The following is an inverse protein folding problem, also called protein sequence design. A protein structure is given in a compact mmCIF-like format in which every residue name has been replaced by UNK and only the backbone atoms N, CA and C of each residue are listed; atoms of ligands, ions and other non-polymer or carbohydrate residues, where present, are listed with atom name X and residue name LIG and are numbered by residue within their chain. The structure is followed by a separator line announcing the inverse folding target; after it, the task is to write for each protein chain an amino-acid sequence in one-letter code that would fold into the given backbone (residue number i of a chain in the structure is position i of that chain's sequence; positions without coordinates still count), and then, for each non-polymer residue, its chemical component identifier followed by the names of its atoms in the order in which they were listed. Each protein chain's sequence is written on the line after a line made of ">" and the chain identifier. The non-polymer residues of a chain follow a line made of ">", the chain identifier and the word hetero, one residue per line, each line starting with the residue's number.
data_IF_551128084173
#
_entry.id   IF_551128084173
#
_cell.length_a   1.000
_cell.length_b   1.000
_cell.length_c   1.000
_cell.angle_alpha   90.00
_cell.angle_beta   90.00
_cell.angle_gamma   90.00
#
_symmetry.space_group_name_H-M   'P 1'
#
loop_
_entity.id
_entity.type
_entity.pdbx_description
1 polymer ?
#
# COMPACT_ATOMS: atom_id res chain seq x y z
N UNK A 1 -45.70 6.82 27.97
CA UNK A 1 -44.79 7.81 27.25
C UNK A 1 -43.26 6.58 27.61
N UNK A 2 -43.06 5.54 27.69
CA UNK A 2 -42.03 4.81 27.78
C UNK A 2 -41.77 4.00 26.62
N UNK A 3 -42.33 4.04 25.68
CA UNK A 3 -41.85 2.89 24.61
C UNK A 3 -41.21 3.15 23.23
N UNK A 4 -40.98 4.22 23.12
CA UNK A 4 -40.20 4.68 22.28
C UNK A 4 -38.57 4.74 21.75
N UNK A 5 -37.55 4.81 23.44
CA UNK A 5 -36.31 5.07 22.89
C UNK A 5 -35.86 3.65 22.78
N UNK A 6 -35.56 2.78 23.20
CA UNK A 6 -35.47 1.59 23.50
C UNK A 6 -35.24 0.89 21.79
N UNK A 7 -36.48 1.07 21.06
CA UNK A 7 -36.13 0.58 19.53
C UNK A 7 -35.17 1.66 18.82
N UNK A 8 -35.24 2.88 18.91
CA UNK A 8 -34.30 3.66 18.20
C UNK A 8 -32.83 3.21 18.68
N UNK A 9 -32.57 3.36 20.48
CA UNK A 9 -31.43 2.52 20.59
C UNK A 9 -30.67 1.10 19.65
N UNK A 10 -32.29 0.22 19.63
CA UNK A 10 -31.49 -0.97 18.81
C UNK A 10 -31.46 -0.81 17.26
N UNK A 11 -32.39 0.06 16.69
CA UNK A 11 -31.79 0.32 15.04
C UNK A 11 -30.70 1.32 15.23
N UNK A 12 -30.09 2.52 15.65
CA UNK A 12 -29.00 2.86 16.12
C UNK A 12 -27.99 1.97 16.17
N UNK A 13 -27.86 0.61 17.07
CA UNK A 13 -26.83 -0.43 17.10
C UNK A 13 -27.01 -1.03 16.31
N UNK A 14 -27.85 -1.23 15.17
CA UNK A 14 -27.86 -2.27 14.45
C UNK A 14 -27.44 -1.00 12.94
N UNK A 15 -27.31 -0.35 13.09
CA UNK A 15 -27.01 0.75 12.02
C UNK A 15 -25.42 1.11 12.08
N UNK A 16 -24.94 1.01 13.43
CA UNK A 16 -23.60 0.95 13.87
C UNK A 16 -23.05 0.11 13.80
N UNK A 17 -23.67 -1.41 13.92
CA UNK A 17 -23.06 -2.88 14.10
C UNK A 17 -22.61 -3.19 12.80
N UNK A 18 -23.80 -2.44 11.45
CA UNK A 18 -23.61 -2.61 9.88
C UNK A 18 -22.59 -1.90 9.28
N UNK A 19 -22.54 -0.61 10.21
CA UNK A 19 -20.96 0.13 9.62
C UNK A 19 -19.87 -0.26 10.20
N UNK A 20 -19.56 -1.21 11.13
CA UNK A 20 -18.43 -1.95 11.85
C UNK A 20 -18.35 -3.05 11.40
N UNK A 21 -18.89 -3.48 10.16
CA UNK A 21 -18.86 -5.07 9.11
C UNK A 21 -17.49 -5.06 8.89
N UNK A 22 -16.13 -4.86 9.70
CA UNK A 22 -15.02 -4.91 8.62
C UNK A 22 -14.87 -5.38 7.30
N UNK A 23 -15.09 -4.98 6.48
CA UNK A 23 -15.53 -5.55 4.69
C UNK A 23 -14.17 -6.11 4.67
N UNK A 24 -14.24 -7.76 4.49
CA UNK A 24 -13.05 -8.64 5.05
C UNK A 24 -12.90 -9.45 3.53
N UNK A 25 -11.70 -8.95 2.40
CA UNK A 25 -11.31 -9.52 1.74
C UNK A 25 -11.64 -11.30 1.99
N UNK A 26 -11.92 -12.16 0.98
CA UNK A 26 -12.22 -13.35 1.21
C UNK A 26 -10.49 -14.25 1.35
N UNK A 27 -10.43 -13.54 -0.20
CA UNK A 27 -9.25 -14.03 -0.68
C UNK A 27 -7.84 -13.64 0.41
N UNK A 28 -8.08 -12.40 0.34
CA UNK A 28 -6.79 -11.55 0.91
C UNK A 28 -7.00 -11.21 2.41
N UNK A 29 -7.39 -12.01 3.64
CA UNK A 29 -8.37 -11.65 4.90
C UNK A 29 -6.78 -10.60 5.29
N UNK A 30 -5.88 -10.44 5.53
CA UNK A 30 -4.77 -9.72 5.69
C UNK A 30 -4.97 -8.20 5.60
N UNK A 31 -5.86 -8.00 4.34
CA UNK A 31 -6.06 -6.40 3.52
C UNK A 31 -6.70 -5.18 4.62
N UNK A 32 -6.34 -4.40 5.04
CA UNK A 32 -6.98 -3.26 5.37
C UNK A 32 -8.22 -2.63 4.57
N UNK A 33 -9.32 -3.11 4.42
CA UNK A 33 -10.02 -2.75 3.45
C UNK A 33 -10.37 -1.27 3.12
N UNK A 34 -10.75 -0.62 4.64
CA UNK A 34 -11.12 0.55 4.15
C UNK A 34 -9.75 1.62 4.00
N UNK A 35 -8.62 1.04 4.18
CA UNK A 35 -7.51 1.84 4.05
C UNK A 35 -6.97 1.83 2.68
N UNK A 36 -7.12 0.38 1.97
CA UNK A 36 -7.12 0.27 0.68
C UNK A 36 -8.04 1.17 -0.41
N UNK A 37 -9.25 0.81 0.02
CA UNK A 37 -9.74 1.80 -1.04
C UNK A 37 -9.57 3.48 -0.71
N UNK A 38 -9.40 3.95 0.63
CA UNK A 38 -9.01 5.34 0.96
C UNK A 38 -7.89 5.69 0.10
N UNK A 39 -7.06 4.51 0.36
CA UNK A 39 -5.32 4.69 -1.03
C UNK A 39 -5.52 5.05 -2.45
N UNK A 40 -6.67 4.27 -2.86
CA UNK A 40 -7.56 3.79 -4.18
C UNK A 40 -8.75 5.67 -4.61
N UNK A 41 -8.99 6.21 -3.63
CA UNK A 41 -9.05 7.35 -4.01
C UNK A 41 -8.45 8.48 -3.95
N UNK A 42 -7.30 8.42 -2.97
CA UNK A 42 -6.13 9.76 -3.07
C UNK A 42 -5.19 9.41 -4.24
N UNK A 43 -5.45 8.23 -4.83
CA UNK A 43 -3.98 7.74 -5.87
C UNK A 43 -5.21 8.51 -7.07
N UNK A 44 -6.58 8.12 -7.18
CA UNK A 44 -7.15 8.23 -8.53
C UNK A 44 -7.76 10.15 -8.13
N UNK A 45 -7.04 10.46 -6.85
CA UNK A 45 -7.31 12.20 -7.02
C UNK A 45 -6.37 12.70 -7.20
N UNK A 46 -5.07 12.25 -7.46
CA UNK A 46 -3.93 12.93 -8.13
C UNK A 46 -4.06 13.60 -9.24
N UNK A 47 -4.00 14.80 -9.50
CA UNK A 47 -3.81 15.52 -10.65
C UNK A 47 -2.52 14.79 -11.16
N UNK A 48 -2.63 14.82 -13.03
CA UNK A 48 -1.45 14.47 -13.90
C UNK A 48 -0.61 16.04 -13.24
N UNK A 49 -0.33 16.61 -12.79
CA UNK A 49 0.50 17.98 -11.99
C UNK A 49 1.14 16.98 -11.10
N UNK A 50 0.77 16.85 -10.52
CA UNK A 50 1.22 15.93 -9.18
C UNK A 50 1.87 14.68 -9.59
N UNK A 51 1.78 14.26 -10.70
CA UNK A 51 2.87 12.74 -11.11
C UNK A 51 3.75 13.07 -12.03
N UNK A 52 3.83 14.13 -12.58
CA UNK A 52 4.34 14.92 -13.73
C UNK A 52 5.53 15.78 -13.19
N UNK A 53 5.79 16.00 -11.86
CA UNK A 53 6.87 17.06 -11.79
C UNK A 53 8.31 16.33 -10.94
N UNK A 54 8.81 16.88 -10.27
CA UNK A 54 10.49 16.51 -10.17
C UNK A 54 10.40 15.23 -9.67
N UNK A 55 10.76 14.12 -9.77
CA UNK A 55 10.77 12.53 -9.19
C UNK A 55 10.94 12.70 -7.79
N UNK A 56 11.49 13.66 -7.18
CA UNK A 56 11.06 13.43 -5.70
C UNK A 56 9.89 14.30 -5.04
N UNK A 57 9.38 14.83 -5.70
CA UNK A 57 7.99 15.49 -5.32
C UNK A 57 6.84 14.81 -5.85
N UNK A 58 7.27 13.58 -6.69
CA UNK A 58 6.81 12.90 -7.80
C UNK A 58 6.17 11.38 -6.14
N UNK A 59 7.13 11.24 -5.76
CA UNK A 59 7.87 9.83 -5.20
C UNK A 59 7.04 10.20 -3.77
N UNK A 60 7.26 11.62 -3.32
CA UNK A 60 6.38 12.33 -1.52
C UNK A 60 5.00 12.21 -1.94
N UNK A 61 4.34 12.71 -3.11
CA UNK A 61 3.09 12.55 -3.18
C UNK A 61 2.15 11.31 -3.16
N UNK A 62 3.11 10.29 -3.75
CA UNK A 62 2.39 8.69 -4.48
C UNK A 62 2.69 8.11 -2.83
N UNK A 63 3.53 8.36 -2.16
CA UNK A 63 3.79 7.92 -0.63
C UNK A 63 2.88 8.38 0.42
N UNK A 64 2.76 9.23 0.36
CA UNK A 64 0.96 10.27 0.90
C UNK A 64 -0.49 9.94 0.11
N UNK A 65 -0.19 9.66 -0.75
CA UNK A 65 -1.34 8.72 -1.23
C UNK A 65 -1.78 7.30 -0.82
N UNK A 66 -0.68 6.83 -0.56
CA UNK A 66 0.23 5.16 -0.34
C UNK A 66 -0.61 5.19 1.65
N UNK A 67 -0.52 6.60 2.33
CA UNK A 67 -0.75 6.66 3.24
C UNK A 67 0.64 5.77 4.17
N UNK A 68 1.66 6.34 3.63
CA UNK A 68 3.48 6.69 3.95
C UNK A 68 3.66 7.79 4.46
N UNK A 69 4.39 8.01 5.47
CA UNK A 69 5.51 9.37 5.86
C UNK A 69 7.03 9.16 4.97
N UNK A 70 7.30 10.48 4.35
CA UNK A 70 8.08 10.08 4.12
C UNK A 70 9.52 10.57 4.85
N UNK A 71 10.51 9.20 4.69
CA UNK A 71 11.19 8.69 6.24
C UNK A 71 12.28 8.37 5.33
N UNK A 72 13.19 9.19 4.55
CA UNK A 72 14.63 9.02 3.87
C UNK A 72 15.36 8.83 4.73
N UNK A 73 15.70 9.17 6.22
CA UNK A 73 16.87 9.13 6.59
C UNK A 73 16.43 8.19 8.04
N UNK A 74 15.78 7.78 7.85
CA UNK A 74 15.39 6.46 9.03
C UNK A 74 16.05 5.42 8.78
N UNK A 75 16.49 4.75 10.27
CA UNK A 75 17.09 3.34 9.75
C UNK A 75 16.38 2.21 9.47
N UNK A 76 16.58 0.93 8.90
CA UNK A 76 16.26 -0.44 8.71
C UNK A 76 15.71 -0.38 9.49
N UNK A 77 14.30 -1.14 9.68
CA UNK A 77 13.43 -1.57 10.52
C UNK A 77 12.83 -0.32 11.22
N UNK A 78 13.51 0.83 11.01
CA UNK A 78 12.82 1.93 12.01
C UNK A 78 11.68 2.87 10.95
N UNK A 79 11.25 2.76 9.65
CA UNK A 79 10.22 2.99 8.97
C UNK A 79 10.72 3.37 8.06
N UNK A 80 12.19 3.40 7.42
CA UNK A 80 12.76 4.04 6.10
C UNK A 80 11.63 3.40 5.05
N UNK A 81 11.52 4.50 4.67
CA UNK A 81 10.78 4.67 3.00
C UNK A 81 11.34 5.53 1.92
N UNK A 82 13.03 5.49 2.20
CA UNK A 82 13.59 6.52 1.07
C UNK A 82 13.90 5.80 -0.54
N UNK A 83 13.71 4.22 -0.11
CA UNK A 83 13.75 3.35 -1.27
C UNK A 83 12.89 2.73 -1.62
N UNK A 84 11.14 3.43 -0.98
CA UNK A 84 10.12 3.52 -1.86
C UNK A 84 10.21 3.73 -3.18
N UNK A 85 9.46 3.00 -4.09
CA UNK A 85 9.63 3.39 -5.28
C UNK A 85 11.10 3.78 -6.35
N UNK A 86 12.08 4.06 -5.48
CA UNK A 86 13.44 4.38 -6.23
C UNK A 86 14.63 3.20 -6.52
N UNK A 87 14.19 1.77 -6.38
CA UNK A 87 14.60 0.96 -6.72
C UNK A 87 13.59 -0.36 -7.67
N UNK A 88 14.36 -1.14 -7.86
CA UNK A 88 13.72 -2.58 -8.98
C UNK A 88 13.03 -2.83 -8.16
N UNK A 89 12.64 -3.24 -6.77
CA UNK A 89 12.37 -3.84 -6.26
C UNK A 89 10.84 -3.90 -5.20
N UNK A 90 10.94 -2.38 -4.32
CA UNK A 90 9.72 -1.60 -3.70
C UNK A 90 8.82 -0.56 -4.41
N UNK A 91 8.49 -1.45 -5.12
CA UNK A 91 7.40 -0.56 -6.36
C UNK A 91 5.81 -0.91 -6.30
N UNK A 92 5.69 -2.15 -5.44
CA UNK A 92 4.46 -2.28 -4.97
C UNK A 92 4.07 -1.58 -3.11
N UNK A 93 2.70 -1.33 -3.45
CA UNK A 93 2.40 -0.73 -1.76
C UNK A 93 1.09 -1.59 -1.74
N UNK A 94 1.23 -2.11 -0.34
CA UNK A 94 0.28 -2.85 0.38
C UNK A 94 -0.53 -1.95 1.58
N UNK A 95 -1.98 -2.57 1.88
CA UNK A 95 -2.43 -1.78 2.84
C UNK A 95 -3.25 -3.13 3.96
N UNK A 96 -2.17 -3.17 4.81
CA UNK A 96 -2.55 -4.60 5.47
C UNK A 96 -3.07 -4.37 7.04
N UNK A 97 -4.01 -5.15 7.62
CA UNK A 97 -4.48 -4.95 8.95
C UNK A 97 -3.33 -4.85 9.93
N UNK A 98 -3.81 -4.01 11.53
CA UNK A 98 -2.65 -3.91 12.03
C UNK A 98 -1.98 -5.66 12.71
N UNK A 99 -2.68 -6.46 13.43
CA UNK A 99 -2.20 -7.21 13.51
C UNK A 99 -1.31 -8.41 12.67
N UNK A 100 -1.76 -8.35 11.43
CA UNK A 100 -1.01 -8.83 10.63
C UNK A 100 0.87 -8.25 10.03
N UNK A 101 0.43 -6.79 10.16
CA UNK A 101 1.45 -5.77 10.00
C UNK A 101 3.13 -6.79 10.84
N UNK A 102 2.51 -7.59 11.37
CA UNK A 102 3.80 -8.13 12.61
C UNK A 102 4.09 -9.41 12.26
N UNK A 103 3.33 -9.96 11.41
CA UNK A 103 3.92 -11.04 11.17
C UNK A 103 5.10 -10.88 10.74
N UNK A 104 5.77 -12.57 11.23
CA UNK A 104 7.07 -12.70 10.54
C UNK A 104 7.33 -14.04 8.83
N UNK A 105 7.75 -13.28 8.70
CA UNK A 105 8.53 -14.42 7.22
C UNK A 105 9.15 -15.68 8.08
N UNK A 106 8.61 -16.68 7.69
CA UNK A 106 9.08 -18.11 7.86
C UNK A 106 9.92 -18.80 7.10
N UNK A 107 10.04 -18.34 5.46
CA UNK A 107 10.84 -18.78 4.87
C UNK A 107 10.56 -19.00 3.34
N UNK A 108 9.32 -19.06 2.85
CA UNK A 108 8.30 -19.20 1.82
C UNK A 108 8.61 -18.15 0.85
N UNK A 109 9.26 -16.65 1.42
CA UNK A 109 9.61 -15.77 0.30
C UNK A 109 10.69 -15.49 -0.06
N UNK A 110 11.49 -16.19 -1.17
CA UNK A 110 12.83 -16.10 -1.57
C UNK A 110 13.53 -15.38 -1.86
N UNK A 111 14.73 -14.89 -0.87
CA UNK A 111 15.68 -13.55 -0.93
C UNK A 111 14.80 -12.97 0.29
N UNK A 112 13.86 -13.41 1.24
CA UNK A 112 13.76 -12.47 2.31
C UNK A 112 14.28 -13.04 3.87
N UNK A 113 14.60 -12.44 4.31
CA UNK A 113 15.38 -12.72 5.88
C UNK A 113 13.89 -13.70 6.64
N UNK A 114 14.71 -14.88 7.11
CA UNK A 114 13.49 -15.21 8.19
C UNK A 114 13.76 -14.41 9.42
N UNK A 115 12.47 -14.11 9.81
CA UNK A 115 12.02 -13.55 11.04
C UNK A 115 12.40 -12.04 10.64
N UNK A 116 12.00 -11.90 9.70
CA UNK A 116 11.93 -10.22 9.15
C UNK A 116 10.81 -9.27 9.97
N UNK A 117 11.01 -8.13 10.95
CA UNK A 117 10.23 -8.02 12.28
C UNK A 117 10.05 -6.33 11.32
N UNK A 118 8.81 -6.41 10.79
CA UNK A 118 8.68 -5.18 9.87
C UNK A 118 7.47 -4.26 10.58
N UNK A 119 6.47 -5.18 11.18
CA UNK A 119 5.36 -4.00 12.17
C UNK A 119 6.03 -3.22 12.90
N UNK A 120 6.92 -2.85 13.67
CA UNK A 120 7.55 -1.75 14.09
C UNK A 120 7.60 -0.19 13.23
N UNK A 121 7.97 -0.88 11.95
CA UNK A 121 8.79 0.39 10.64
C UNK A 121 7.58 0.37 9.91
N UNK A 122 6.21 -0.63 9.91
CA UNK A 122 5.19 -0.18 9.30
C UNK A 122 4.29 0.78 10.45
N UNK A 123 4.16 0.50 11.72
CA UNK A 123 3.29 1.64 12.63
C UNK A 123 4.01 3.14 12.65
N UNK A 124 5.65 2.78 12.36
CA UNK A 124 5.92 4.35 12.39
C UNK A 124 5.94 5.32 10.88
N UNK A 125 6.16 4.35 9.83
CA UNK A 125 5.77 4.99 8.74
C UNK A 125 4.42 5.58 8.52
N UNK A 126 3.29 4.27 8.86
CA UNK A 126 2.19 4.91 8.44
C UNK A 126 1.25 6.10 8.91
N UNK A 127 0.57 6.47 7.87
CA UNK A 127 -0.11 7.58 8.69
C UNK A 127 -1.49 6.98 8.86
N UNK A 128 -2.39 7.82 9.87
CA UNK A 128 -3.10 7.34 10.44
C UNK A 128 -4.28 7.75 10.01
N UNK A 129 -4.38 8.80 8.76
CA UNK A 129 -5.59 9.26 8.28
C UNK A 129 -6.60 8.18 6.82
N UNK A 130 -5.61 7.35 6.57
CA UNK A 130 -6.18 6.31 5.97
C UNK A 130 -7.25 5.45 6.55
N UNK A 131 -7.55 5.38 7.64
CA UNK A 131 -8.14 4.19 8.55
C UNK A 131 -7.52 3.47 9.50
N UNK A 132 -7.93 2.10 9.25
CA UNK A 132 -6.81 1.37 11.19
C UNK A 132 -5.84 0.54 9.96
N UNK A 133 -4.74 -0.50 10.75
CA UNK A 133 -4.12 -0.95 10.14
C UNK A 133 -2.44 -0.20 9.68
N UNK A 134 -1.45 -0.74 8.56
CA UNK A 134 -0.81 0.15 7.97
C UNK A 134 -0.51 0.14 6.70
N UNK A 135 0.13 0.73 6.47
CA UNK A 135 0.78 0.96 4.97
C UNK A 135 2.75 0.74 4.96
N UNK A 136 2.89 -0.01 3.71
CA UNK A 136 4.14 -0.71 3.34
C UNK A 136 4.72 -0.37 2.22
N UNK A 137 5.63 -0.44 1.63
CA UNK A 137 6.25 -0.77 -0.15
C UNK A 137 7.03 -1.89 0.12
N UNK A 138 6.24 -2.53 -0.61
CA UNK A 138 6.65 -4.35 -0.67
C UNK A 138 7.40 -4.53 -2.14
N UNK A 139 8.09 -5.26 -1.62
CA UNK A 139 9.07 -6.11 -2.51
C UNK A 139 8.59 -6.82 -3.75
N UNK A 140 9.11 -6.59 -4.93
CA UNK A 140 8.08 -7.50 -6.12
C UNK A 140 8.11 -8.83 -6.26
N UNK A 141 9.58 -9.83 -5.86
CA UNK A 141 9.87 -10.67 -5.51
C UNK A 141 8.67 -11.94 -5.48
N UNK A 142 8.35 -12.13 -6.76
CA UNK A 142 7.21 -13.28 -7.18
C UNK A 142 6.32 -13.17 -7.52
N UNK A 143 6.29 -11.39 -7.56
CA UNK A 143 4.58 -10.90 -8.23
C UNK A 143 4.03 -11.57 -9.23
N UNK A 144 4.98 -12.11 -9.89
CA UNK A 144 4.71 -12.65 -11.55
C UNK A 144 4.27 -14.02 -11.72
N UNK A 145 4.49 -14.66 -10.45
CA UNK A 145 3.63 -15.87 -10.71
C UNK A 145 2.62 -16.22 -10.07
N UNK A 146 1.86 -17.15 -10.28
CA UNK A 146 0.42 -17.38 -10.18
C UNK A 146 -0.21 -18.60 -9.18
N UNK A 147 -0.50 -18.96 -8.33
CA UNK A 147 -1.08 -17.48 -7.33
C UNK A 147 0.44 -16.71 -6.78
N UNK A 148 0.27 -14.92 -6.56
CA UNK A 148 1.42 -14.52 -6.38
C UNK A 148 2.02 -14.40 -5.16
N UNK A 149 3.48 -14.63 -5.00
CA UNK A 149 4.22 -15.26 -4.38
C UNK A 149 5.19 -14.09 -3.50
N UNK A 150 5.03 -12.58 -3.54
CA UNK A 150 5.40 -11.56 -3.06
C UNK A 150 4.85 -11.51 -1.42
N UNK A 151 5.61 -10.35 -0.84
CA UNK A 151 5.78 -10.28 0.46
C UNK A 151 3.79 -9.88 0.82
N UNK A 152 3.75 -9.06 -0.09
CA UNK A 152 1.75 -8.37 0.33
C UNK A 152 1.11 -10.03 0.10
N UNK A 153 1.20 -10.63 -1.11
CA UNK A 153 0.34 -11.77 -0.81
C UNK A 153 0.76 -13.29 0.21
N UNK A 154 1.43 -13.21 0.47
CA UNK A 154 2.24 -14.33 1.26
C UNK A 154 2.37 -13.74 3.01
N UNK A 155 3.31 -12.87 3.10
CA UNK A 155 3.26 -12.81 4.70
C UNK A 155 2.66 -12.12 5.22
N UNK A 156 1.72 -10.81 4.31
CA UNK A 156 0.71 -9.80 5.38
C UNK A 156 -0.50 -10.55 4.89
N UNK A 157 -0.84 -11.51 3.40
CA UNK A 157 -2.18 -12.31 2.62
C UNK A 157 -3.18 -10.97 2.58
N UNK A 158 -2.34 -9.90 2.05
CA UNK A 158 -3.09 -8.56 1.64
C UNK A 158 -2.86 -8.34 0.60
N UNK A 159 -3.83 -7.52 -0.40
CA UNK A 159 -3.96 -7.09 -1.59
C UNK A 159 -2.78 -6.16 -1.81
N UNK A 160 -2.02 -5.66 -3.35
CA UNK A 160 -1.50 -4.44 -3.33
C UNK A 160 -2.73 -3.10 -3.56
N UNK A 161 -2.44 -2.30 -2.68
CA UNK A 161 -3.22 -0.73 -3.28
C UNK A 161 -2.72 -0.46 -4.67
N UNK A 162 -1.59 -0.64 -5.15
CA UNK A 162 -1.15 -0.26 -6.07
C UNK A 162 0.42 -0.65 -6.49
N UNK A 163 0.63 -0.79 -7.60
CA UNK A 163 1.72 -1.21 -8.18
C UNK A 163 2.43 0.01 -8.99
N UNK A 164 3.78 0.59 -8.82
CA UNK A 164 4.55 1.17 -9.71
C UNK A 164 5.16 1.15 -10.90
N UNK A 165 4.66 0.90 -12.03
CA UNK A 165 5.18 0.23 -13.41
C UNK A 165 5.69 1.26 -14.59
N UNK A 166 6.73 1.29 -14.87
CA UNK A 166 7.02 2.10 -16.09
C UNK A 166 6.96 1.39 -16.85
N UNK A 167 6.57 2.37 -17.85
CA UNK A 167 6.29 1.89 -19.50
C UNK A 167 7.08 2.07 -20.69
N UNK A 168 7.44 0.98 -21.55
CA UNK A 168 8.04 1.09 -22.74
C UNK A 168 7.30 1.85 -23.29
N UNK A 169 8.46 2.57 -24.55
CA UNK A 169 10.02 2.14 -24.39
C UNK A 169 11.06 2.47 -24.13
N UNK A 170 11.03 4.03 -23.64
CA UNK A 170 11.81 4.59 -22.91
C UNK A 170 11.56 4.63 -22.16
N UNK A 171 10.21 4.19 -20.78
CA UNK A 171 10.43 3.90 -19.68
C UNK A 171 10.42 5.62 -18.71
N UNK A 172 9.94 6.64 -19.43
CA UNK A 172 10.04 7.75 -19.35
C UNK A 172 8.60 7.76 -18.44
N UNK A 173 7.99 7.25 -18.85
CA UNK A 173 6.39 7.27 -18.21
C UNK A 173 6.40 6.38 -16.85
N UNK A 174 5.07 5.98 -16.23
CA UNK A 174 4.75 5.08 -15.34
C UNK A 174 2.70 5.84 -14.91
N UNK A 175 2.57 3.96 -14.91
CA UNK A 175 1.61 3.66 -14.53
C UNK A 175 1.26 3.47 -12.94
N UNK A 176 0.33 3.84 -12.70
CA UNK A 176 -0.64 3.25 -10.66
C UNK A 176 -1.16 1.98 -11.20
N UNK A 177 -1.66 0.86 -11.17
CA UNK A 177 -1.83 0.20 -11.33
C UNK A 177 -3.09 -0.71 -9.80
N UNK A 178 -3.65 -1.00 -9.64
CA UNK A 178 -4.28 -1.97 -8.30
C UNK A 178 -3.47 -3.46 -8.64
N UNK A 179 -3.82 -3.92 -7.46
CA UNK A 179 -3.60 -5.79 -7.40
C UNK A 179 -4.23 -6.51 -9.09
N UNK A 180 -5.47 -6.08 -9.30
CA UNK A 180 -5.95 -7.02 -10.66
C UNK A 180 -5.24 -6.12 -11.95
N UNK A 181 -4.79 -5.28 -11.77
CA UNK A 181 -3.88 -4.57 -12.95
C UNK A 181 -4.84 -3.08 -13.86
N UNK A 182 -5.49 -3.39 -12.76
CA UNK A 182 -6.86 -1.82 -13.75
C UNK A 182 -6.17 -0.69 -13.31
N UNK A 183 -5.78 0.57 -14.07
CA UNK A 183 -5.24 1.39 -14.29
C UNK A 183 -6.01 2.70 -13.30
N UNK A 184 -5.11 3.31 -12.38
CA UNK A 184 -5.28 4.00 -11.18
C UNK A 184 -5.44 5.78 -11.50
N UNK A 185 -3.90 5.44 -12.20
CA UNK A 185 -3.63 6.74 -12.65
C UNK A 185 -1.83 6.40 -13.37
N UNK A 186 -1.70 7.52 -13.45
CA UNK A 186 -0.01 7.77 -14.69
C UNK A 186 0.50 9.17 -14.59
N UNK A 187 2.17 8.85 -14.59
CA UNK A 187 2.92 10.23 -14.86
C UNK A 187 3.92 9.94 -15.10
N UNK A 188 4.50 11.20 -15.72
CA UNK A 188 5.83 11.28 -16.65
C UNK A 188 6.78 12.44 -16.29
N UNK A 189 7.45 11.86 -15.15
CA UNK A 189 8.01 12.51 -14.23
C UNK A 189 9.36 13.07 -14.84
N UNK A 190 9.90 14.12 -14.45
CA UNK A 190 11.57 14.43 -14.66
C UNK A 190 12.39 15.07 -13.92
N UNK A 191 13.90 14.95 -13.87
CA UNK A 191 15.05 14.71 -13.25
C UNK A 191 15.53 13.39 -12.26
N UNK A 192 15.72 13.19 -11.19
CA UNK A 192 16.37 12.15 -10.75
C UNK A 192 15.40 10.85 -10.29
N UNK A 193 15.26 10.34 -11.64
CA UNK A 193 14.24 9.45 -11.53
C UNK A 193 15.10 8.08 -11.14
N UNK A 194 14.59 6.79 -11.38
CA UNK A 194 15.42 5.52 -11.06
C UNK A 194 16.16 5.10 -12.31
N UNK A 195 17.49 4.75 -11.92
CA UNK A 195 17.86 4.12 -13.40
C UNK A 195 16.97 3.58 -14.33
N UNK A 196 17.71 3.66 -15.76
CA UNK A 196 16.84 3.09 -16.74
C UNK A 196 16.73 1.32 -16.45
N UNK A 197 17.68 1.24 -15.74
CA UNK A 197 17.70 -0.72 -15.56
C UNK A 197 16.97 -0.96 -14.09
N UNK A 198 16.47 -0.06 -13.23
CA UNK A 198 16.14 -0.40 -12.24
C UNK A 198 13.88 0.02 -12.77
N UNK A 199 13.56 1.14 -13.96
CA UNK A 199 12.93 1.06 -14.57
C UNK A 199 11.68 -0.02 -15.19
N UNK A 200 12.93 -1.19 -15.46
CA UNK A 200 12.96 -2.30 -16.49
C UNK A 200 12.67 -3.73 -15.63
N UNK A 201 12.53 -3.46 -14.51
CA UNK A 201 12.24 -4.88 -14.13
C UNK A 201 10.73 -5.40 -13.51
#
# INVERSE_FOLDING_TARGET
>A
LKFGLEGALFVMRRQFVRKFAMQMDTAYPGTAVERLQNIHKRVKGLAPSDLSANWEEVRRKILWAGGLKDLPNSRPGQGYTGHSFNDDNHCDLTAMLGDVAHNMHSGEIRGIAHGNRLGPGIELASLPELGPGGSWSTCTNGCNLDPPQDVAHVQFRSRVAFKLVWCPPDFGTFVLVDDDGNLLNHGSPTGAVPSIAARKS
#
